data_IF_099653841854
#
_entry.id   IF_099653841854
#
_cell.length_a   1.000
_cell.length_b   1.000
_cell.length_c   1.000
_cell.angle_alpha   90.00
_cell.angle_beta   90.00
_cell.angle_gamma   90.00
#
_symmetry.space_group_name_H-M   'P 1'
#
loop_
_entity.id
_entity.type
_entity.pdbx_description
1 polymer ?
#
# COMPACT_ATOMS: atom_id res chain seq x y z
N UNK A 1 -29.30 -10.99 -22.80
CA UNK A 1 -29.06 -9.47 -22.36
C UNK A 1 -28.06 -9.34 -21.27
N UNK A 2 -27.23 -8.76 -21.20
CA UNK A 2 -26.31 -8.86 -19.86
C UNK A 2 -25.87 -7.47 -19.54
N UNK A 3 -25.88 -6.86 -18.22
CA UNK A 3 -25.85 -5.99 -18.00
C UNK A 3 -24.65 -5.64 -16.51
N UNK A 4 -23.82 -5.19 -16.35
CA UNK A 4 -22.87 -4.33 -15.48
C UNK A 4 -22.89 -3.12 -14.84
N UNK A 5 -23.49 -3.43 -13.65
CA UNK A 5 -24.06 -1.85 -13.08
C UNK A 5 -23.14 -1.61 -11.77
N UNK A 6 -21.95 -0.56 -11.73
CA UNK A 6 -21.17 -0.14 -10.64
C UNK A 6 -21.78 0.83 -9.82
N UNK A 7 -21.99 0.62 -8.66
CA UNK A 7 -22.32 2.11 -7.86
C UNK A 7 -21.61 2.67 -7.16
N UNK A 8 -21.38 4.12 -6.95
CA UNK A 8 -20.41 4.74 -6.25
C UNK A 8 -20.45 3.93 -4.64
N UNK A 9 -19.47 3.75 -4.13
CA UNK A 9 -19.77 3.19 -2.57
C UNK A 9 -19.40 4.66 -1.73
N UNK A 10 -18.69 5.46 -1.90
CA UNK A 10 -19.29 6.41 -0.84
C UNK A 10 -20.01 7.08 -0.57
N UNK A 11 -21.46 6.75 -1.15
CA UNK A 11 -23.01 6.81 -0.71
C UNK A 11 -23.36 5.51 0.11
N UNK A 12 -22.47 4.41 0.14
CA UNK A 12 -23.04 3.04 1.25
C UNK A 12 -23.60 3.62 2.22
N UNK A 13 -22.55 4.58 3.14
CA UNK A 13 -23.21 5.05 4.33
C UNK A 13 -24.61 5.82 4.43
N UNK A 14 -25.06 6.09 2.84
CA UNK A 14 -26.53 6.49 3.13
C UNK A 14 -27.79 5.65 2.63
N UNK A 15 -27.18 4.25 2.10
CA UNK A 15 -28.22 3.45 1.69
C UNK A 15 -27.42 1.99 1.85
N UNK A 16 -27.71 1.60 2.84
CA UNK A 16 -27.47 0.52 3.27
C UNK A 16 -27.83 -1.10 2.86
N UNK A 17 -28.79 -0.96 2.47
CA UNK A 17 -29.73 -2.01 0.98
C UNK A 17 -28.77 -2.37 0.28
N UNK A 18 -27.77 -1.39 -0.12
CA UNK A 18 -26.92 -1.54 -1.46
C UNK A 18 -25.56 -3.05 -1.46
N UNK A 19 -25.71 -3.53 0.11
CA UNK A 19 -24.63 -4.51 0.78
C UNK A 19 -25.88 -5.73 0.51
N UNK A 20 -26.69 -5.57 0.51
CA UNK A 20 -27.51 -6.90 0.89
C UNK A 20 -28.11 -6.96 -1.50
N UNK A 21 -27.42 -6.22 -2.29
CA UNK A 21 -27.88 -6.39 -3.91
C UNK A 21 -26.32 -6.30 -4.20
N UNK A 22 -24.77 -6.14 -3.53
CA UNK A 22 -23.89 -6.65 -4.05
C UNK A 22 -23.46 -7.79 -4.47
N UNK A 23 -23.03 -8.11 -5.63
CA UNK A 23 -22.87 -9.34 -6.17
C UNK A 23 -21.03 -9.47 -5.87
N UNK A 24 -20.96 -10.51 -4.63
CA UNK A 24 -19.61 -10.63 -3.75
C UNK A 24 -18.79 -11.94 -5.10
N UNK A 25 -20.06 -12.67 -6.39
CA UNK A 25 -19.17 -13.59 -7.28
C UNK A 25 -18.33 -13.19 -8.60
N UNK A 26 -18.22 -11.26 -8.38
CA UNK A 26 -18.10 -10.46 -9.19
C UNK A 26 -17.16 -9.86 -8.69
N UNK A 27 -16.16 -10.11 -7.44
CA UNK A 27 -15.37 -9.82 -7.00
C UNK A 27 -14.10 -10.48 -6.72
N UNK A 28 -12.89 -9.99 -6.59
CA UNK A 28 -11.74 -10.72 -6.10
C UNK A 28 -11.81 -10.81 -4.59
N UNK A 29 -12.04 -12.43 -4.16
CA UNK A 29 -11.95 -12.52 -2.75
C UNK A 29 -10.84 -11.59 -1.79
N UNK A 30 -9.86 -11.01 -2.19
CA UNK A 30 -8.41 -10.36 -1.58
C UNK A 30 -9.47 -8.72 -1.80
N UNK A 31 -10.00 -8.45 -2.24
CA UNK A 31 -10.79 -7.23 -2.68
C UNK A 31 -11.62 -7.21 -1.57
N UNK A 32 -12.20 -8.24 -1.77
CA UNK A 32 -13.47 -8.02 -0.34
C UNK A 32 -13.00 -7.66 0.91
N UNK A 33 -11.98 -8.96 1.22
CA UNK A 33 -11.30 -8.84 2.49
C UNK A 33 -10.58 -7.59 2.66
N UNK A 34 -9.83 -6.99 2.32
CA UNK A 34 -9.31 -5.63 1.63
C UNK A 34 -10.39 -4.84 2.73
N UNK A 35 -11.29 -4.59 2.17
CA UNK A 35 -12.73 -3.32 2.28
C UNK A 35 -13.10 -4.43 3.56
N UNK A 36 -13.46 -5.18 3.97
CA UNK A 36 -13.81 -5.59 5.09
C UNK A 36 -12.60 -4.95 6.18
N UNK A 37 -11.52 -4.84 6.09
CA UNK A 37 -10.55 -4.08 7.22
C UNK A 37 -10.36 -3.07 6.95
N UNK A 38 -10.94 -2.19 5.86
CA UNK A 38 -10.82 -0.45 5.95
C UNK A 38 -9.72 0.02 4.71
N UNK A 39 -9.45 -1.07 4.29
CA UNK A 39 -8.62 -1.01 2.63
C UNK A 39 -9.11 -0.72 2.03
N UNK A 40 -8.84 0.18 0.83
CA UNK A 40 -9.07 0.45 -0.47
C UNK A 40 -8.02 -0.39 -1.25
N UNK A 41 -8.18 -1.28 -1.74
CA UNK A 41 -7.64 -2.20 -2.50
C UNK A 41 -8.22 -2.82 -3.76
N UNK A 42 -6.96 -2.69 -5.09
CA UNK A 42 -7.41 -3.19 -6.06
C UNK A 42 -6.20 -4.22 -6.59
N UNK A 43 -6.85 -5.39 -7.18
CA UNK A 43 -5.69 -5.88 -7.92
C UNK A 43 -4.89 -5.49 -8.84
N UNK A 44 -3.80 -5.74 -9.68
CA UNK A 44 -2.70 -5.44 -10.38
C UNK A 44 -2.05 -6.56 -10.99
N UNK A 45 -1.86 -6.62 -12.22
CA UNK A 45 -0.88 -7.64 -12.94
C UNK A 45 0.87 -7.16 -12.98
N UNK A 46 1.31 -6.54 -11.83
CA UNK A 46 2.40 -6.22 -12.01
C UNK A 46 3.44 -7.16 -10.53
N UNK A 47 4.36 -6.58 -10.03
CA UNK A 47 5.28 -7.00 -9.45
C UNK A 47 5.75 -6.23 -8.46
N UNK A 48 5.37 -4.47 -7.97
CA UNK A 48 5.80 -3.72 -7.05
C UNK A 48 4.76 -3.80 -6.07
N UNK A 49 4.34 -4.13 -5.02
CA UNK A 49 3.38 -4.08 -3.94
C UNK A 49 3.89 -2.36 -3.56
N UNK A 50 2.45 -1.63 -3.50
CA UNK A 50 2.37 -0.22 -3.21
C UNK A 50 1.48 -0.27 -1.92
N UNK A 51 1.68 0.55 -0.96
CA UNK A 51 1.25 0.84 -0.05
C UNK A 51 1.70 2.23 0.81
N UNK A 52 0.45 2.84 0.27
CA UNK A 52 -0.08 4.67 0.53
C UNK A 52 -1.46 4.78 1.17
N UNK A 53 -0.87 6.03 1.58
CA UNK A 53 -2.04 6.85 2.38
C UNK A 53 -2.98 8.18 1.35
N UNK A 54 -4.26 8.13 0.76
CA UNK A 54 -4.79 8.50 -0.25
C UNK A 54 -4.30 8.36 -1.59
N UNK A 55 -5.95 8.29 -1.79
CA UNK A 55 -6.05 7.41 -3.52
C UNK A 55 -5.56 8.26 -4.74
N UNK A 56 -5.03 9.55 -4.23
CA UNK A 56 -4.70 10.46 -4.87
C UNK A 56 -3.20 10.08 -5.01
N UNK A 57 -2.25 10.32 -4.07
CA UNK A 57 -0.94 9.71 -3.87
C UNK A 57 -0.61 8.28 -3.93
N UNK A 58 -1.39 7.20 -4.14
CA UNK A 58 -1.43 6.03 -4.26
C UNK A 58 -1.66 5.85 -6.31
N UNK A 59 -2.54 6.64 -6.62
CA UNK A 59 -2.28 6.60 -8.06
C UNK A 59 -0.88 7.36 -8.62
N UNK A 60 -0.87 8.22 -8.20
CA UNK A 60 0.98 9.00 -8.41
C UNK A 60 1.78 8.33 -8.14
N UNK A 61 1.68 7.46 -7.30
CA UNK A 61 3.11 6.42 -6.89
C UNK A 61 2.86 5.39 -8.25
N UNK A 62 1.73 4.93 -8.36
CA UNK A 62 2.04 3.65 -9.37
C UNK A 62 2.63 4.77 -10.96
N UNK A 63 1.63 5.76 -11.28
CA UNK A 63 2.30 6.07 -12.26
C UNK A 63 3.62 6.40 -12.16
N UNK A 64 4.63 6.73 -11.49
CA UNK A 64 5.61 7.06 -11.16
C UNK A 64 6.54 5.66 -11.11
N UNK A 65 6.19 4.59 -10.43
CA UNK A 65 6.43 3.09 -10.76
C UNK A 65 6.95 2.99 -12.30
N UNK A 66 6.04 3.04 -12.95
CA UNK A 66 5.63 2.90 -14.34
C UNK A 66 6.79 3.85 -15.46
N UNK A 67 6.70 4.81 -14.83
CA UNK A 67 7.57 5.88 -15.50
C UNK A 67 8.97 5.56 -15.30
N UNK A 68 9.84 4.91 -14.72
CA UNK A 68 10.79 3.60 -14.51
C UNK A 68 10.68 2.72 -14.36
N UNK A 69 9.71 2.07 -15.57
CA UNK A 69 9.98 0.93 -15.96
C UNK A 69 9.29 -0.42 -14.98
N UNK A 70 8.67 -0.09 -13.68
CA UNK A 70 8.43 -0.79 -12.77
C UNK A 70 7.04 -1.47 -12.98
N UNK A 71 6.08 -2.12 -12.88
CA UNK A 71 5.05 -2.37 -12.86
C UNK A 71 4.18 -2.76 -11.31
N UNK A 72 2.94 -1.79 -11.31
CA UNK A 72 2.62 -2.06 -9.83
C UNK A 72 2.03 -3.08 -9.86
N UNK A 73 1.47 -3.92 -8.19
CA UNK A 73 1.35 -5.03 -8.66
C UNK A 73 -0.61 -5.03 -7.77
N UNK A 74 -0.77 -3.50 -7.39
CA UNK A 74 -1.87 -3.40 -6.38
C UNK A 74 -1.63 -1.35 -6.70
N UNK A 75 -3.41 -1.47 -6.80
CA UNK A 75 -3.35 -0.12 -6.15
C UNK A 75 -4.08 -0.07 -4.20
N UNK A 76 -3.37 0.63 -3.80
CA UNK A 76 -3.99 0.03 -1.70
C UNK A 76 -3.83 1.51 -1.32
N UNK A 77 -4.80 2.39 -0.56
CA UNK A 77 -4.96 3.59 0.28
C UNK A 77 -5.06 2.77 1.72
N UNK A 78 -4.61 3.28 2.35
CA UNK A 78 -4.63 2.98 3.89
C UNK A 78 -5.57 3.81 4.19
N UNK A 79 -5.72 5.00 3.97
CA UNK A 79 -6.58 6.11 4.30
C UNK A 79 -5.86 7.04 5.47
N UNK A 80 -6.47 7.86 6.42
CA UNK A 80 -5.48 8.97 7.41
C UNK A 80 -5.72 8.32 8.62
N UNK A 81 -6.03 7.27 9.05
CA UNK A 81 -6.06 6.74 10.59
C UNK A 81 -5.14 5.01 10.04
N UNK A 82 -4.15 5.22 9.75
CA UNK A 82 -3.60 4.10 9.71
C UNK A 82 -2.92 3.69 11.29
N UNK A 83 -3.22 2.24 11.57
CA UNK A 83 -2.92 1.47 12.77
C UNK A 83 -1.40 0.68 12.36
N UNK A 84 -1.11 -0.21 13.53
CA UNK A 84 -0.75 -1.04 13.27
C UNK A 84 -1.34 -2.25 12.61
N UNK A 85 -2.52 -2.71 13.07
CA UNK A 85 -3.25 -3.46 12.12
C UNK A 85 -3.55 -3.59 10.97
N UNK A 86 -4.10 -1.95 10.74
CA UNK A 86 -4.53 -1.88 9.08
C UNK A 86 -3.08 -2.19 8.24
N UNK A 87 -1.61 -1.47 8.97
CA UNK A 87 -0.41 -1.82 8.07
C UNK A 87 -0.22 -3.20 8.35
N UNK A 88 -0.22 -3.91 8.92
CA UNK A 88 -0.04 -5.71 8.96
C UNK A 88 -0.84 -6.15 7.83
N UNK A 89 -2.24 -5.51 8.21
CA UNK A 89 -3.47 -6.51 7.11
C UNK A 89 -2.83 -5.89 5.88
N UNK A 90 -2.68 -4.83 5.43
CA UNK A 90 -2.16 -4.48 4.26
C UNK A 90 -0.87 -5.09 3.93
N UNK A 91 0.44 -5.33 4.57
CA UNK A 91 1.41 -6.16 3.95
C UNK A 91 1.08 -7.53 3.84
N UNK A 92 0.04 -8.04 4.83
CA UNK A 92 -0.69 -9.63 4.66
C UNK A 92 -0.83 -9.73 2.99
N UNK A 93 -2.02 -8.89 2.59
CA UNK A 93 -2.76 -8.33 1.67
C UNK A 93 -1.86 -9.08 0.29
N UNK A 94 -1.09 -7.60 0.34
CA UNK A 94 0.49 -7.29 -0.68
C UNK A 94 0.65 -8.39 -1.04
N UNK A 95 0.99 -9.40 -0.38
CA UNK A 95 2.23 -10.29 -0.20
C UNK A 95 1.44 -12.05 -0.60
N UNK A 96 0.27 -11.59 -0.66
CA UNK A 96 -0.90 -12.89 -1.02
C UNK A 96 -0.68 -13.01 -2.24
N UNK A 97 0.32 -12.11 -3.18
CA UNK A 97 0.24 -11.91 -4.20
C UNK A 97 1.82 -12.72 -4.61
N UNK A 98 1.92 -13.38 -4.99
CA UNK A 98 3.70 -14.41 -5.18
C UNK A 98 3.99 -13.60 -6.03
N UNK A 99 3.67 -13.32 -7.33
CA UNK A 99 4.46 -12.17 -8.40
C UNK A 99 5.08 -11.16 -7.28
N UNK A 100 4.66 -10.53 -6.06
CA UNK A 100 4.87 -9.37 -5.81
C UNK A 100 6.28 -9.58 -5.14
N UNK A 101 7.68 -9.32 -5.78
CA UNK A 101 8.85 -9.20 -5.68
C UNK A 101 9.68 -7.80 -4.62
N UNK A 102 9.01 -7.09 -4.82
CA UNK A 102 9.09 -5.55 -3.59
C UNK A 102 7.98 -5.02 -2.95
N UNK A 103 7.97 -3.91 -2.58
CA UNK A 103 7.18 -2.73 -1.71
C UNK A 103 7.53 -1.65 -1.30
N UNK A 104 6.62 -0.44 -2.17
CA UNK A 104 7.04 0.84 -2.31
C UNK A 104 6.02 1.18 -1.11
N UNK A 105 6.54 1.52 0.03
CA UNK A 105 5.53 2.62 1.31
C UNK A 105 5.53 4.10 0.71
N UNK A 106 4.75 4.54 0.53
CA UNK A 106 4.62 6.00 0.30
C UNK A 106 3.97 6.96 1.11
N UNK A 107 3.84 7.13 1.99
CA UNK A 107 3.56 8.46 3.32
C UNK A 107 3.58 9.72 3.49
N UNK A 108 2.56 10.45 3.26
CA UNK A 108 2.33 11.64 3.21
C UNK A 108 1.88 12.14 4.87
N UNK A 109 2.49 12.05 5.77
CA UNK A 109 1.99 12.78 6.91
C UNK A 109 1.10 14.24 7.34
N UNK A 110 -0.04 14.08 6.77
CA UNK A 110 -1.01 14.81 7.43
C UNK A 110 -1.42 14.85 8.88
N UNK A 111 -2.51 14.52 8.82
CA UNK A 111 -3.72 14.35 10.31
C UNK A 111 -2.52 12.89 10.88
N UNK A 112 -2.02 11.64 9.84
CA UNK A 112 -1.33 10.67 10.18
C UNK A 112 0.36 10.96 10.80
N UNK A 113 0.92 10.85 11.37
CA UNK A 113 2.14 11.20 11.88
C UNK A 113 3.50 10.26 11.55
N UNK A 114 4.43 10.36 10.49
CA UNK A 114 5.05 9.58 10.24
C UNK A 114 5.92 8.66 11.13
N UNK A 115 6.64 9.02 11.88
CA UNK A 115 7.25 8.27 13.46
C UNK A 115 6.40 7.28 13.48
N UNK A 116 4.97 7.10 14.14
CA UNK A 116 4.07 6.48 14.56
C UNK A 116 3.77 5.30 13.28
N UNK A 117 3.90 5.78 12.12
CA UNK A 117 4.17 4.75 10.41
C UNK A 117 4.70 3.95 10.70
N UNK A 118 6.83 4.49 11.46
CA UNK A 118 7.30 3.88 10.90
C UNK A 118 7.44 3.00 11.71
N UNK A 119 6.98 3.13 13.04
CA UNK A 119 7.34 2.25 13.91
C UNK A 119 6.08 0.83 13.61
N UNK A 120 5.19 1.37 13.44
CA UNK A 120 3.84 0.66 13.02
C UNK A 120 4.19 -0.66 11.82
N UNK A 121 4.77 -0.10 10.67
CA UNK A 121 5.69 -0.41 9.36
C UNK A 121 7.16 -1.40 10.00
N UNK A 122 7.85 -1.02 10.92
CA UNK A 122 8.84 -1.95 11.83
C UNK A 122 8.24 -3.11 12.21
N UNK A 123 7.23 -3.31 13.34
CA UNK A 123 6.49 -4.42 13.71
C UNK A 123 5.94 -4.94 13.26
N UNK A 124 5.07 -4.39 12.01
CA UNK A 124 4.30 -5.44 11.18
C UNK A 124 4.82 -5.83 10.03
N UNK A 125 6.39 -5.54 9.58
CA UNK A 125 7.59 -5.86 9.15
C UNK A 125 7.76 -7.20 9.69
N UNK A 126 8.20 -7.53 10.61
CA UNK A 126 8.73 -8.58 11.99
C UNK A 126 7.74 -9.54 12.04
N UNK A 127 6.45 -9.23 12.65
CA UNK A 127 5.33 -10.04 12.65
C UNK A 127 5.57 -10.97 11.64
N UNK A 128 5.19 -10.67 10.58
CA UNK A 128 5.07 -11.66 8.67
C UNK A 128 6.37 -11.83 8.48
N UNK A 129 7.39 -11.45 9.14
CA UNK A 129 8.55 -11.99 8.28
C UNK A 129 9.07 -11.33 7.07
N UNK A 130 8.99 -10.46 6.76
CA UNK A 130 8.77 -9.81 5.57
C UNK A 130 10.31 -9.69 5.15
N UNK A 131 10.21 -10.32 4.04
CA UNK A 131 11.91 -11.41 2.99
C UNK A 131 12.01 -10.21 1.97
N UNK A 132 10.78 -9.72 0.88
CA UNK A 132 11.02 -8.66 0.04
C UNK A 132 11.98 -7.08 0.80
N UNK A 133 12.39 -6.59 -0.51
CA UNK A 133 12.90 -5.51 -0.41
C UNK A 133 11.67 -4.89 -0.03
N UNK A 134 11.88 -3.84 0.74
CA UNK A 134 11.19 -2.76 1.93
C UNK A 134 11.57 -0.76 1.06
N UNK A 135 11.25 -0.40 0.23
CA UNK A 135 11.33 0.69 0.25
C UNK A 135 10.40 2.15 0.68
N UNK A 136 11.10 3.11 0.96
CA UNK A 136 10.19 3.53 2.30
C UNK A 136 9.99 5.14 2.11
N UNK A 137 8.91 5.94 1.77
CA UNK A 137 9.26 7.20 1.50
C UNK A 137 8.49 7.78 2.35
N UNK A 138 8.51 9.06 3.77
CA UNK A 138 7.62 10.18 4.05
C UNK A 138 7.77 11.07 3.68
N UNK A 139 7.01 11.78 4.15
CA UNK A 139 6.69 13.45 4.11
C UNK A 139 5.98 13.54 5.04
N UNK A 140 5.62 15.19 5.33
CA UNK A 140 4.92 15.89 5.84
C UNK A 140 5.23 15.47 8.09
N UNK A 141 4.30 15.62 8.43
CA UNK A 141 4.41 15.77 9.60
C UNK A 141 5.33 14.65 10.10
N UNK A 142 6.17 14.64 11.21
CA UNK A 142 7.07 14.18 11.94
C UNK A 142 7.79 13.34 10.69
N UNK A 143 7.93 13.54 9.65
CA UNK A 143 9.18 12.54 8.60
C UNK A 143 10.35 12.36 8.90
N UNK A 144 11.14 13.02 9.60
CA UNK A 144 12.59 13.13 9.58
C UNK A 144 12.67 12.41 10.69
N UNK A 145 11.73 12.33 12.04
CA UNK A 145 11.60 11.12 12.96
C UNK A 145 11.46 9.74 12.52
N UNK A 146 9.94 9.86 11.56
CA UNK A 146 10.02 8.45 11.13
C UNK A 146 11.12 7.93 10.11
N UNK A 147 11.61 8.55 9.16
CA UNK A 147 12.93 8.08 9.08
C UNK A 147 14.19 7.49 10.17
N UNK A 148 14.44 8.79 10.88
CA UNK A 148 15.54 8.32 11.50
C UNK A 148 15.15 7.03 12.64
N UNK A 149 13.86 6.74 12.77
CA UNK A 149 13.49 5.33 13.22
C UNK A 149 13.98 4.23 12.34
N UNK A 150 13.63 4.47 11.29
CA UNK A 150 13.32 3.26 9.93
C UNK A 150 14.99 3.05 9.63
N UNK A 151 15.66 4.10 9.64
CA UNK A 151 17.26 3.93 9.49
C UNK A 151 18.12 3.42 10.70
N UNK A 152 17.13 3.15 12.04
CA UNK A 152 17.80 3.00 13.34
C UNK A 152 17.52 1.53 13.34
N UNK A 153 16.44 0.69 12.47
CA UNK A 153 15.69 -0.62 12.60
C UNK A 153 16.53 -1.75 11.84
N UNK A 154 16.66 -2.86 12.80
CA UNK A 154 17.41 -3.57 12.50
C UNK A 154 16.68 -4.69 11.20
N UNK A 155 15.59 -4.09 10.48
CA UNK A 155 15.18 -4.36 9.29
C UNK A 155 15.76 -3.55 8.03
N UNK A 156 16.08 -4.60 6.97
CA UNK A 156 16.55 -4.06 5.83
C UNK A 156 15.47 -2.90 5.05
N UNK A 157 15.76 -1.85 5.04
CA UNK A 157 14.69 -1.05 4.83
C UNK A 157 15.53 -0.07 4.06
N UNK A 158 15.15 0.31 3.07
CA UNK A 158 15.29 1.98 2.37
C UNK A 158 14.81 2.86 2.22
N UNK A 159 15.44 3.61 2.96
CA UNK A 159 14.55 5.08 2.96
C UNK A 159 15.37 6.23 2.02
N UNK A 160 13.92 7.24 1.44
CA UNK A 160 14.21 7.44 0.25
C UNK A 160 13.36 8.92 0.80
N UNK A 161 13.72 10.24 0.08
CA UNK A 161 13.55 11.60 0.46
C UNK A 161 12.22 11.89 -1.10
N UNK A 162 12.34 11.62 -1.76
CA UNK A 162 11.56 11.63 -3.24
C UNK A 162 10.59 10.48 -3.72
N UNK A 163 9.19 10.59 -4.35
CA UNK A 163 8.61 9.50 -5.22
C UNK A 163 9.60 9.06 -6.26
N UNK A 164 9.70 9.96 -6.60
CA UNK A 164 10.93 9.34 -7.86
C UNK A 164 12.12 8.63 -7.04
N UNK A 165 12.95 9.12 -6.25
CA UNK A 165 13.50 8.39 -5.66
C UNK A 165 13.39 6.94 -5.08
N UNK A 166 12.13 6.77 -4.80
CA UNK A 166 11.84 5.75 -4.08
C UNK A 166 10.98 4.56 -5.65
N UNK A 167 10.63 5.04 -6.08
CA UNK A 167 10.11 4.19 -7.44
C UNK A 167 11.19 3.84 -8.36
N UNK A 168 12.42 4.64 -8.46
CA UNK A 168 13.93 3.97 -9.57
C UNK A 168 14.43 2.99 -7.88
N UNK A 169 14.71 3.42 -6.55
CA UNK A 169 15.53 1.95 -5.96
C UNK A 169 14.29 1.08 -5.29
N UNK A 170 12.98 0.60 -5.91
CA UNK A 170 12.50 -0.14 -5.65
C UNK A 170 12.72 -0.93 -7.10
N UNK A 171 12.57 -0.52 -8.28
CA UNK A 171 12.82 -1.02 -9.68
C UNK A 171 14.24 -1.60 -9.67
N UNK A 172 15.01 -0.94 -8.79
CA UNK A 172 16.34 -1.22 -8.51
C UNK A 172 16.82 -2.52 -7.84
N UNK A 173 16.23 -2.11 -6.52
CA UNK A 173 16.36 -3.98 -5.92
C UNK A 173 15.71 -4.89 -6.92
N UNK A 174 14.45 -5.22 -7.14
CA UNK A 174 13.45 -5.80 -7.87
C UNK A 174 14.43 -6.43 -9.19
N UNK A 175 14.96 -5.60 -10.16
CA UNK A 175 16.12 -6.06 -11.30
C UNK A 175 16.94 -6.32 -11.00
N UNK A 176 18.05 -6.42 -9.66
CA UNK A 176 19.17 -6.69 -9.32
C UNK A 176 19.93 -8.14 -9.55
N UNK A 177 18.71 -9.28 -10.10
CA UNK A 177 18.72 -10.18 -10.49
C UNK A 177 19.40 -10.90 -11.54
N UNK A 178 19.82 -10.09 -12.41
CA UNK A 178 20.49 -10.39 -13.81
C UNK A 178 22.50 -10.36 -13.57
#
# INVERSE_FOLDING_TARGET
LDAKVSLDENANFRHPWREEVRDLSEEEDVEIRANDLGLSYVKLDGNIGCLVNGAGLAMASMDVIKLYGGEPANFLDIGGGATLESITAAFQIILEDENVEGILVNIFGGIIRCDMVARSVIEASKEIGLDVPLVVRFSGTNHEEGKAILDGSEISIHTVNSLSEGARKIVECIGGGN
#
